data_IF_537072507698
#
_entry.id   IF_537072507698
#
_cell.length_a   1.000
_cell.length_b   1.000
_cell.length_c   1.000
_cell.angle_alpha   90.00
_cell.angle_beta   90.00
_cell.angle_gamma   90.00
#
_symmetry.space_group_name_H-M   'P 1'
#
loop_
_entity.id
_entity.type
_entity.pdbx_description
1 polymer ?
#
# COMPACT_ATOMS: atom_id res chain seq x y z
N UNK A 1 11.24 23.88 -3.86
CA UNK A 1 11.27 22.51 -4.59
C UNK A 1 10.03 21.57 -4.05
N UNK A 2 9.42 21.54 -5.09
CA UNK A 2 8.44 20.67 -5.03
C UNK A 2 8.74 19.22 -4.77
N UNK A 3 8.76 18.43 -4.11
CA UNK A 3 8.45 17.22 -4.33
C UNK A 3 7.24 16.37 -5.85
N UNK A 4 7.80 16.83 -6.69
CA UNK A 4 7.04 16.06 -8.04
C UNK A 4 7.01 14.55 -7.51
N UNK A 5 6.18 14.12 -7.43
CA UNK A 5 5.68 13.08 -6.91
C UNK A 5 6.14 11.76 -7.25
N UNK A 6 7.12 11.43 -6.23
CA UNK A 6 7.96 9.69 -6.88
C UNK A 6 6.82 8.46 -6.70
N UNK A 7 5.43 8.85 -7.50
CA UNK A 7 4.76 7.75 -7.13
C UNK A 7 5.06 6.78 -8.46
N UNK A 8 5.68 5.67 -8.34
CA UNK A 8 5.38 4.67 -9.11
C UNK A 8 4.62 3.96 -9.27
N UNK A 9 3.66 4.35 -10.51
CA UNK A 9 2.60 2.99 -11.06
C UNK A 9 2.53 1.65 -10.51
N UNK A 10 1.94 0.71 -10.04
CA UNK A 10 2.70 -0.69 -9.81
C UNK A 10 1.73 -1.18 -10.77
N UNK A 11 0.47 -1.54 -10.57
CA UNK A 11 -0.87 -2.46 -11.27
C UNK A 11 -1.87 -1.56 -10.93
N UNK A 12 -3.35 -2.40 -11.68
CA UNK A 12 -4.74 -1.90 -11.69
C UNK A 12 -5.06 -3.18 -10.96
N UNK A 13 -5.84 -3.47 -9.67
CA UNK A 13 -6.72 -4.40 -9.94
C UNK A 13 -8.45 -4.52 -9.23
N UNK A 14 -8.73 -4.90 -10.19
CA UNK A 14 -10.44 -5.08 -9.49
C UNK A 14 -10.83 -5.31 -8.41
N UNK A 15 -11.60 -4.32 -6.84
CA UNK A 15 -12.01 -4.74 -5.44
C UNK A 15 -13.08 -6.15 -5.85
N UNK A 16 -12.32 -7.30 -5.31
CA UNK A 16 -12.96 -8.28 -5.20
C UNK A 16 -14.67 -7.87 -4.33
N UNK A 17 -15.57 -9.26 -4.71
CA UNK A 17 -16.40 -9.48 -3.87
C UNK A 17 -16.31 -9.38 -2.14
N UNK A 18 -15.74 -9.67 -1.79
CA UNK A 18 -15.03 -9.78 -0.30
C UNK A 18 -14.25 -8.70 0.32
N UNK A 19 -14.45 -7.66 -0.95
CA UNK A 19 -13.36 -6.17 -0.05
C UNK A 19 -11.72 -6.48 -0.68
N UNK A 20 -11.57 -7.72 -1.18
CA UNK A 20 -10.10 -7.88 -1.02
C UNK A 20 -9.41 -7.04 -2.84
N UNK A 21 -8.44 -6.39 -2.67
CA UNK A 21 -7.29 -6.09 -3.11
C UNK A 21 -5.82 -7.13 -3.98
N UNK A 22 -5.09 -7.24 -4.54
CA UNK A 22 -4.38 -8.12 -4.58
C UNK A 22 -3.16 -7.01 -4.63
N UNK A 23 -1.84 -7.03 -3.82
CA UNK A 23 -0.75 -6.28 -4.18
C UNK A 23 -0.08 -6.66 -5.24
N UNK A 24 0.57 -5.84 -5.79
CA UNK A 24 1.58 -6.21 -6.80
C UNK A 24 2.63 -6.92 -6.07
N UNK A 25 3.76 -7.82 -6.80
CA UNK A 25 4.91 -8.51 -6.27
C UNK A 25 5.92 -7.70 -5.82
N UNK A 26 5.96 -6.60 -6.86
CA UNK A 26 7.27 -5.70 -6.46
C UNK A 26 7.15 -5.15 -4.90
N UNK A 27 5.76 -5.37 -4.58
CA UNK A 27 6.53 -4.17 -3.31
C UNK A 27 7.08 -5.16 -2.45
N UNK A 28 7.47 -6.62 -2.60
CA UNK A 28 8.50 -7.57 -1.79
C UNK A 28 9.92 -6.70 -1.78
N UNK A 29 10.43 -6.27 -3.10
CA UNK A 29 11.76 -5.65 -3.00
C UNK A 29 11.29 -4.61 -2.84
N UNK A 30 10.41 -3.55 -3.21
CA UNK A 30 10.71 -2.07 -3.17
C UNK A 30 10.40 -1.64 -1.59
N UNK A 31 9.12 -2.55 -0.86
CA UNK A 31 8.94 -1.72 0.75
C UNK A 31 9.79 -3.11 1.07
N UNK A 32 10.89 -4.43 1.34
CA UNK A 32 10.98 -5.11 2.11
C UNK A 32 10.19 -5.82 2.93
N UNK A 33 9.21 -6.02 2.17
CA UNK A 33 7.82 -6.88 3.25
C UNK A 33 8.00 -8.44 2.78
N UNK A 34 7.36 -9.38 4.15
CA UNK A 34 7.56 -11.07 3.40
C UNK A 34 5.94 -10.97 3.76
N UNK A 35 5.87 -11.92 2.83
CA UNK A 35 4.40 -12.60 2.96
C UNK A 35 3.83 -13.37 4.02
N UNK A 36 2.74 -13.11 4.58
CA UNK A 36 2.21 -13.65 5.90
C UNK A 36 2.97 -13.12 6.99
N UNK A 37 3.97 -12.33 7.05
CA UNK A 37 4.62 -11.69 8.24
C UNK A 37 4.52 -10.45 8.15
N UNK A 38 5.07 -9.67 6.99
CA UNK A 38 4.11 -7.97 7.42
C UNK A 38 3.40 -7.74 7.24
N UNK A 39 2.65 -6.25 8.29
CA UNK A 39 1.11 -6.20 8.55
C UNK A 39 1.44 -4.94 7.98
N UNK A 40 0.08 -4.35 7.57
CA UNK A 40 -0.11 -3.21 6.44
C UNK A 40 -1.30 -2.14 7.92
N UNK A 41 -0.85 -1.08 8.01
CA UNK A 41 -1.94 0.02 8.33
C UNK A 41 -2.72 0.55 7.30
N UNK A 42 -3.77 0.26 7.67
CA UNK A 42 -4.69 0.89 6.51
C UNK A 42 -5.34 2.02 6.72
N UNK A 43 -5.15 3.52 6.07
CA UNK A 43 -5.85 4.96 6.60
C UNK A 43 -6.54 5.36 5.51
N UNK A 44 -7.59 5.89 5.67
CA UNK A 44 -8.67 6.86 4.64
C UNK A 44 -8.33 7.81 4.24
N UNK A 45 -7.41 8.81 3.45
CA UNK A 45 -7.40 9.83 3.32
C UNK A 45 -8.50 10.57 2.40
N UNK A 46 -9.44 10.93 3.10
CA UNK A 46 -10.76 11.43 2.72
C UNK A 46 -10.84 12.76 1.76
N UNK A 47 -10.00 13.69 1.84
CA UNK A 47 -9.35 14.70 0.92
C UNK A 47 -9.18 14.45 -0.37
N UNK A 48 -8.40 13.35 -0.47
CA UNK A 48 -8.22 12.61 -1.89
C UNK A 48 -8.95 11.64 -2.54
N UNK A 49 -9.40 10.84 -1.10
CA UNK A 49 -10.40 9.97 -1.97
C UNK A 49 -9.62 9.00 -1.81
N UNK A 50 -8.31 8.53 -1.19
CA UNK A 50 -7.26 7.15 -1.22
C UNK A 50 -7.13 6.45 0.10
N UNK A 51 -6.98 5.26 -0.27
CA UNK A 51 -6.61 4.12 0.38
C UNK A 51 -4.89 4.36 1.06
N UNK A 52 -4.30 4.60 1.32
CA UNK A 52 -3.32 4.33 2.39
C UNK A 52 -2.84 3.14 3.02
N UNK A 53 -1.60 2.41 2.52
CA UNK A 53 -1.09 0.99 3.18
C UNK A 53 -0.08 1.77 3.42
N UNK A 54 0.38 1.78 4.92
CA UNK A 54 1.68 1.84 5.16
C UNK A 54 2.24 0.43 5.94
N UNK A 55 3.92 0.33 5.86
CA UNK A 55 4.08 -0.73 6.47
C UNK A 55 3.92 -0.65 7.99
N UNK A 56 3.12 -0.97 8.91
CA UNK A 56 3.04 -0.83 10.44
C UNK A 56 4.23 -1.36 10.79
N UNK A 57 4.92 -0.59 11.41
CA UNK A 57 5.96 -0.72 12.75
C UNK A 57 5.44 -1.18 14.05
N UNK A 58 5.72 -2.16 14.83
CA UNK A 58 5.57 -2.27 16.08
C UNK A 58 6.41 -1.39 16.65
N UNK A 59 5.51 -0.71 17.76
CA UNK A 59 6.26 0.06 19.10
C UNK A 59 6.53 -0.80 19.72
N UNK A 60 7.95 -0.80 19.72
CA UNK A 60 8.32 -0.82 21.40
C UNK A 60 8.38 -0.10 22.09
#
# INVERSE_FOLDING_TARGET
MGLESECTYLDTYILQRDMRVRLPKSILVNLGVEKGVSKFDIYLDQKNKELILKIHQEKE
#
